data_IF_278774779756
#
_entry.id   IF_278774779756
#
_cell.length_a   1.000
_cell.length_b   1.000
_cell.length_c   1.000
_cell.angle_alpha   90.00
_cell.angle_beta   90.00
_cell.angle_gamma   90.00
#
_symmetry.space_group_name_H-M   'P 1'
#
loop_
_entity.id
_entity.type
_entity.pdbx_description
1 polymer ?
#
# COMPACT_ATOMS: atom_id res chain seq x y z
N UNK A 1 15.59 12.20 -3.53
CA UNK A 1 15.84 12.97 -2.40
C UNK A 1 15.31 14.63 -3.06
N UNK A 2 14.38 15.21 -2.03
CA UNK A 2 14.50 16.40 -2.94
C UNK A 2 14.42 17.91 -1.74
N UNK A 3 15.16 18.70 -1.94
CA UNK A 3 15.52 20.15 -0.95
C UNK A 3 16.36 19.87 0.13
N UNK A 4 17.01 18.62 -0.01
CA UNK A 4 18.34 18.71 0.96
C UNK A 4 19.47 18.98 0.40
N UNK A 5 20.45 20.19 0.67
CA UNK A 5 21.08 20.74 0.07
C UNK A 5 22.51 20.10 1.06
N UNK A 6 22.42 19.59 2.23
CA UNK A 6 23.11 19.64 3.24
C UNK A 6 23.23 18.19 3.40
N UNK A 7 22.83 17.58 2.30
CA UNK A 7 22.91 15.81 2.23
C UNK A 7 24.22 15.57 1.33
N UNK A 8 25.31 14.57 1.75
CA UNK A 8 26.07 14.19 1.31
C UNK A 8 25.81 12.87 0.60
N UNK A 9 25.77 12.56 -0.65
CA UNK A 9 26.36 11.03 -1.08
C UNK A 9 26.69 9.72 -0.80
N UNK A 10 27.41 10.97 -0.21
CA UNK A 10 28.52 9.57 0.97
C UNK A 10 28.37 8.98 1.66
N UNK A 11 28.15 10.08 2.81
CA UNK A 11 27.29 9.72 4.04
C UNK A 11 26.04 8.82 3.65
N UNK A 12 25.03 9.10 3.04
CA UNK A 12 24.17 7.92 2.29
C UNK A 12 24.84 7.06 1.89
N UNK A 13 25.51 6.55 1.06
CA UNK A 13 26.06 5.35 1.02
C UNK A 13 27.03 4.64 2.18
N UNK A 14 27.81 5.45 3.18
CA UNK A 14 28.26 4.91 4.42
C UNK A 14 26.73 4.51 5.50
N UNK A 15 25.67 4.70 4.88
CA UNK A 15 24.38 4.36 5.70
C UNK A 15 23.78 3.22 5.09
N UNK A 16 24.52 2.42 3.52
CA UNK A 16 23.73 1.61 2.81
C UNK A 16 23.12 2.02 1.44
N UNK A 17 22.98 3.22 1.66
CA UNK A 17 22.19 3.54 0.05
C UNK A 17 22.68 3.52 -1.01
N UNK A 18 22.09 2.68 -1.85
CA UNK A 18 22.60 1.79 -3.61
C UNK A 18 22.65 3.52 -4.18
N UNK A 19 23.98 4.00 -4.04
CA UNK A 19 23.92 5.59 -5.15
C UNK A 19 23.38 5.43 -6.64
N UNK A 20 23.68 4.49 -7.50
CA UNK A 20 23.50 3.49 -8.52
C UNK A 20 21.33 3.67 -8.56
N UNK A 21 20.86 3.96 -7.46
CA UNK A 21 19.33 3.94 -7.43
C UNK A 21 19.07 5.65 -6.55
N UNK A 22 19.89 6.59 -6.54
CA UNK A 22 19.76 7.95 -5.49
C UNK A 22 19.85 9.19 -6.58
N UNK A 23 18.66 9.56 -6.80
CA UNK A 23 18.01 10.73 -7.30
C UNK A 23 17.85 11.74 -6.14
N UNK A 24 19.11 13.06 -6.54
CA UNK A 24 19.18 13.57 -5.60
C UNK A 24 18.90 15.21 -6.43
N UNK A 25 18.06 16.31 -5.83
CA UNK A 25 17.54 17.56 -6.68
C UNK A 25 17.79 18.60 -5.38
N UNK A 26 18.78 19.14 -5.12
CA UNK A 26 19.42 20.13 -4.29
C UNK A 26 18.50 21.12 -3.85
N UNK A 27 18.27 21.81 -4.94
CA UNK A 27 17.35 23.43 -5.57
C UNK A 27 16.36 22.78 -5.97
N UNK A 28 15.32 22.30 -5.46
CA UNK A 28 13.53 22.20 -6.32
C UNK A 28 13.09 23.53 -7.05
N UNK A 29 13.63 25.14 -5.97
CA UNK A 29 12.95 26.06 -6.45
C UNK A 29 11.23 26.07 -6.18
N UNK A 30 10.88 26.63 -7.07
CA UNK A 30 9.09 26.67 -7.70
C UNK A 30 8.34 25.60 -7.83
N UNK A 31 9.40 25.15 -8.63
CA UNK A 31 8.75 23.69 -9.16
C UNK A 31 8.67 22.29 -8.67
N UNK A 32 9.22 22.52 -6.83
CA UNK A 32 9.24 21.46 -5.82
C UNK A 32 7.85 20.37 -6.20
N UNK A 33 6.61 20.49 -5.68
CA UNK A 33 5.75 20.03 -6.38
C UNK A 33 5.61 19.08 -7.42
N UNK A 34 5.72 19.78 -8.61
CA UNK A 34 6.14 19.52 -9.88
C UNK A 34 6.96 18.07 -10.10
N UNK A 35 8.02 17.95 -9.58
CA UNK A 35 9.04 17.43 -8.85
C UNK A 35 8.85 15.90 -7.66
N UNK A 36 8.18 16.45 -6.98
CA UNK A 36 7.82 15.56 -6.12
C UNK A 36 7.30 14.28 -6.82
N UNK A 37 6.32 14.99 -7.44
CA UNK A 37 4.98 14.09 -8.03
C UNK A 37 5.83 13.26 -8.98
N UNK A 38 6.65 14.00 -9.98
CA UNK A 38 7.47 13.10 -10.75
C UNK A 38 8.31 11.84 -10.33
N UNK A 39 8.94 12.32 -9.40
CA UNK A 39 9.46 11.29 -8.60
C UNK A 39 8.90 10.18 -7.27
N UNK A 40 7.49 10.13 -7.08
CA UNK A 40 6.72 9.72 -6.82
C UNK A 40 6.31 8.30 -8.13
N UNK A 41 6.01 8.93 -9.00
CA UNK A 41 5.51 8.14 -10.08
C UNK A 41 6.88 7.06 -10.29
N UNK A 42 8.04 6.93 -10.24
CA UNK A 42 9.42 6.36 -10.65
C UNK A 42 9.80 5.93 -9.27
N UNK A 43 10.13 5.72 -8.11
CA UNK A 43 10.78 6.00 -6.92
C UNK A 43 9.82 5.43 -6.17
N UNK A 44 10.47 4.33 -5.04
CA UNK A 44 9.68 3.53 -4.25
C UNK A 44 9.75 4.70 -2.79
N UNK A 45 10.58 5.17 -2.39
CA UNK A 45 10.64 5.97 -1.45
C UNK A 45 11.28 7.35 -1.97
N UNK A 46 10.54 8.69 -1.44
CA UNK A 46 10.79 10.03 -2.12
C UNK A 46 10.70 10.54 -0.71
N UNK A 47 11.85 11.29 -0.24
CA UNK A 47 12.73 12.23 0.96
C UNK A 47 12.44 13.37 0.00
N UNK A 48 11.73 14.32 0.96
CA UNK A 48 11.53 15.89 0.45
C UNK A 48 11.31 16.77 1.31
N UNK A 49 12.33 17.84 1.31
CA UNK A 49 11.74 18.82 2.72
C UNK A 49 11.34 19.33 2.28
N UNK A 50 9.78 19.82 3.17
CA UNK A 50 8.74 19.97 2.92
C UNK A 50 8.54 21.94 2.69
N UNK A 51 8.11 22.21 2.02
CA UNK A 51 7.87 23.64 2.20
C UNK A 51 7.23 24.20 2.97
N UNK A 52 7.81 25.43 4.24
CA UNK A 52 7.01 25.39 5.36
C UNK A 52 5.53 26.03 5.87
N UNK A 53 4.92 26.35 4.43
CA UNK A 53 3.38 26.57 4.00
C UNK A 53 2.65 25.81 3.03
N UNK A 54 3.01 24.38 3.01
CA UNK A 54 2.59 23.49 1.90
C UNK A 54 0.37 23.70 1.91
N UNK A 55 -0.14 24.12 1.36
CA UNK A 55 -1.49 24.24 1.25
C UNK A 55 -1.78 22.60 0.74
N UNK A 56 -2.85 22.33 1.85
CA UNK A 56 -3.28 20.97 2.50
C UNK A 56 -3.93 20.28 0.99
N UNK A 57 -4.53 20.91 0.42
CA UNK A 57 -4.59 20.43 -1.05
C UNK A 57 -3.98 19.48 -1.87
N UNK A 58 -2.82 20.70 -1.70
CA UNK A 58 -1.45 20.21 -2.08
C UNK A 58 -1.01 18.68 -1.68
N UNK A 59 -0.34 19.00 -0.41
CA UNK A 59 -0.31 17.54 0.95
C UNK A 59 -0.99 16.71 0.31
N UNK A 60 -2.41 16.69 0.39
CA UNK A 60 -2.78 15.70 0.15
C UNK A 60 -3.39 14.75 -1.21
N UNK A 61 -3.10 15.80 -2.35
CA UNK A 61 -2.71 15.10 -3.90
C UNK A 61 -1.35 14.62 -3.61
N UNK A 62 -0.55 14.77 -3.14
CA UNK A 62 1.21 14.22 -2.92
C UNK A 62 0.38 12.73 -2.24
N UNK A 63 0.33 13.18 -1.38
CA UNK A 63 -0.34 11.20 -0.29
C UNK A 63 -1.09 10.56 -0.87
N UNK A 64 -2.06 11.06 -1.83
CA UNK A 64 -2.78 10.11 -2.39
C UNK A 64 -2.16 10.02 -3.52
N UNK A 65 -1.69 10.17 -4.50
CA UNK A 65 -0.11 10.16 -5.87
C UNK A 65 0.93 9.05 -4.79
N UNK A 66 1.39 8.85 -3.75
CA UNK A 66 1.98 8.20 -3.49
C UNK A 66 1.48 6.97 -3.40
N UNK A 67 0.51 7.05 -2.74
CA UNK A 67 -0.53 5.67 -2.67
C UNK A 67 -0.51 4.89 -3.95
N UNK A 68 -1.26 5.52 -4.75
CA UNK A 68 -1.79 5.10 -6.19
C UNK A 68 -0.13 4.47 -6.28
N UNK A 69 0.41 5.21 -6.61
CA UNK A 69 1.80 4.68 -6.96
C UNK A 69 2.69 3.26 -5.61
N UNK A 70 2.35 3.36 -4.36
CA UNK A 70 2.43 2.37 -4.01
C UNK A 70 4.27 2.62 -3.52
N UNK A 71 4.77 3.89 -3.47
CA UNK A 71 5.52 4.64 -2.93
C UNK A 71 5.16 5.36 -1.66
N UNK A 72 6.16 6.12 -1.26
CA UNK A 72 6.21 6.43 0.35
C UNK A 72 6.95 8.13 0.09
N UNK A 73 6.21 8.62 0.35
CA UNK A 73 6.61 10.14 0.56
C UNK A 73 7.28 10.44 2.05
N UNK A 74 8.36 10.45 2.57
CA UNK A 74 8.83 11.20 3.88
C UNK A 74 8.97 12.64 3.40
N UNK A 75 8.31 13.14 4.13
CA UNK A 75 8.29 15.03 4.15
C UNK A 75 9.48 14.79 5.45
N UNK A 76 10.25 16.11 5.14
CA UNK A 76 11.02 16.49 6.22
C UNK A 76 11.11 17.51 6.89
N UNK A 77 10.43 17.65 7.85
CA UNK A 77 9.10 18.69 8.28
C UNK A 77 7.76 18.27 9.20
N UNK A 78 6.73 19.39 9.45
CA UNK A 78 5.74 18.85 9.70
C UNK A 78 4.81 18.58 8.25
N UNK A 79 3.75 17.41 8.29
CA UNK A 79 3.12 17.38 7.47
C UNK A 79 1.95 17.26 7.82
N UNK A 80 0.62 17.58 7.50
CA UNK A 80 -0.57 17.24 8.18
C UNK A 80 -1.58 16.52 7.13
N UNK A 81 -1.84 15.18 8.35
CA UNK A 81 -2.92 13.73 7.74
C UNK A 81 -1.77 13.28 7.44
N UNK A 82 -0.11 13.26 8.21
CA UNK A 82 1.00 12.23 8.16
C UNK A 82 0.31 10.26 8.41
N UNK A 83 0.51 9.53 7.88
CA UNK A 83 0.20 8.72 8.45
C UNK A 83 1.18 7.84 9.80
N UNK A 84 2.21 8.00 9.79
CA UNK A 84 3.35 7.82 10.95
C UNK A 84 3.99 9.45 10.57
N UNK A 85 4.76 9.88 12.29
CA UNK A 85 5.14 11.16 12.26
C UNK A 85 6.60 10.17 13.37
N UNK A 86 7.46 10.33 12.93
CA UNK A 86 8.88 10.18 13.61
C UNK A 86 10.03 11.30 14.00
N UNK A 87 10.14 11.42 15.70
CA UNK A 87 10.56 12.39 16.18
C UNK A 87 11.19 11.63 17.13
N UNK A 88 12.68 12.50 16.99
CA UNK A 88 13.57 12.35 18.02
C UNK A 88 13.13 12.81 19.62
N UNK A 89 13.33 11.91 20.15
CA UNK A 89 13.10 12.23 21.83
C UNK A 89 14.15 12.17 22.76
N UNK A 90 15.37 11.47 22.65
CA UNK A 90 16.27 11.34 23.36
C UNK A 90 17.47 11.05 21.91
N UNK A 91 18.62 12.06 22.65
CA UNK A 91 19.84 11.32 22.29
C UNK A 91 21.02 11.57 22.75
N UNK A 92 22.17 11.13 22.88
CA UNK A 92 23.56 11.34 23.42
C UNK A 92 24.24 10.93 22.19
N UNK A 93 26.10 11.87 22.48
CA UNK A 93 27.03 11.88 21.49
C UNK A 93 28.10 10.65 22.60
N UNK A 94 28.62 9.51 21.77
CA UNK A 94 29.48 8.91 22.30
C UNK A 94 30.84 9.21 21.41
N UNK A 95 32.19 8.64 21.89
CA UNK A 95 33.54 9.08 21.47
C UNK A 95 34.32 10.62 22.11
N UNK A 96 33.68 10.94 22.93
CA UNK A 96 34.66 11.53 23.39
C UNK A 96 35.15 10.87 24.77
N UNK A 97 36.02 10.64 25.04
CA UNK A 97 37.31 9.43 25.83
C UNK A 97 37.09 10.62 27.27
N UNK A 98 38.02 11.53 28.14
CA UNK A 98 38.35 11.72 28.86
C UNK A 98 37.96 13.28 29.08
N UNK A 99 37.21 13.92 28.27
CA UNK A 99 36.88 15.17 27.30
C UNK A 99 37.96 15.37 26.09
N UNK A 100 38.38 14.89 25.35
CA UNK A 100 39.51 14.93 24.48
C UNK A 100 39.13 13.50 23.53
N UNK A 101 38.68 13.84 21.94
CA UNK A 101 38.18 12.88 21.45
C UNK A 101 37.61 13.16 20.37
N UNK A 102 36.85 12.79 19.08
CA UNK A 102 35.84 13.05 18.54
C UNK A 102 34.31 12.47 18.37
N UNK A 103 33.39 13.09 18.20
CA UNK A 103 31.63 12.18 18.50
C UNK A 103 32.06 11.10 17.55
N UNK A 104 31.63 9.85 17.64
CA UNK A 104 31.97 8.92 16.64
C UNK A 104 30.55 8.39 16.80
N UNK A 105 29.87 8.11 17.49
CA UNK A 105 28.50 7.61 17.59
C UNK A 105 27.06 8.66 18.24
N UNK A 106 26.62 8.23 17.68
CA UNK A 106 24.82 8.72 18.71
C UNK A 106 23.98 7.66 18.87
N UNK A 107 23.73 7.24 20.12
CA UNK A 107 22.63 7.05 20.74
C UNK A 107 21.05 7.76 20.54
N UNK A 108 20.05 7.03 19.51
CA UNK A 108 18.87 8.25 18.89
C UNK A 108 17.40 7.82 19.29
N UNK A 109 17.12 7.46 20.66
CA UNK A 109 15.54 7.67 20.76
C UNK A 109 14.59 7.83 19.98
N UNK A 110 13.96 7.13 18.82
CA UNK A 110 12.95 8.19 18.02
C UNK A 110 11.38 7.41 18.14
N UNK A 111 10.62 8.21 18.50
CA UNK A 111 9.22 7.68 18.86
C UNK A 111 8.20 7.76 17.58
N UNK A 112 7.86 7.08 17.11
CA UNK A 112 6.67 7.07 16.23
C UNK A 112 5.59 6.85 16.53
N UNK A 113 4.76 7.55 15.91
CA UNK A 113 3.63 7.82 16.17
C UNK A 113 2.98 7.89 15.11
N UNK A 114 1.32 7.68 15.07
CA UNK A 114 0.45 7.11 13.99
C UNK A 114 -0.91 7.14 14.11
N UNK A 115 -1.42 6.99 12.71
CA UNK A 115 -2.91 6.46 12.98
C UNK A 115 -3.17 5.18 12.52
N UNK A 116 -4.42 4.57 13.28
CA UNK A 116 -5.10 3.30 13.41
C UNK A 116 -4.09 1.86 14.47
N UNK A 117 -3.13 0.93 13.30
CA UNK A 117 -2.58 0.16 14.06
C UNK A 117 -1.09 1.16 14.76
N UNK A 118 -0.89 2.16 14.45
CA UNK A 118 0.05 3.08 14.86
C UNK A 118 -0.19 3.97 16.05
N UNK A 119 -1.46 3.49 16.42
CA UNK A 119 -2.18 4.90 17.66
C UNK A 119 -1.57 4.76 18.47
N UNK A 120 -0.82 3.67 19.16
CA UNK A 120 -0.07 3.72 19.87
C UNK A 120 1.32 3.94 19.70
N UNK A 121 2.01 4.75 20.59
CA UNK A 121 3.22 5.87 20.28
C UNK A 121 4.32 4.31 20.69
N UNK A 122 5.49 4.40 19.72
CA UNK A 122 6.35 3.52 19.88
C UNK A 122 7.80 4.18 20.08
N UNK A 123 8.71 3.62 21.02
CA UNK A 123 9.58 4.47 20.85
C UNK A 123 10.98 2.90 20.85
N UNK A 124 11.93 3.62 19.66
CA UNK A 124 12.88 2.71 19.49
C UNK A 124 14.71 3.41 19.62
N UNK A 125 15.55 3.10 19.99
CA UNK A 125 16.56 3.52 20.53
C UNK A 125 17.47 2.96 18.98
N UNK A 126 18.23 3.99 18.19
CA UNK A 126 19.30 3.57 17.35
C UNK A 126 20.60 3.76 17.79
N UNK A 127 21.30 3.26 17.61
CA UNK A 127 22.73 3.62 17.56
C UNK A 127 23.45 4.04 15.85
N UNK A 128 23.85 5.75 15.70
CA UNK A 128 24.15 6.15 14.33
C UNK A 128 25.54 6.24 14.84
N UNK A 129 25.85 6.22 13.18
CA UNK A 129 25.77 5.44 12.43
C UNK A 129 25.59 3.90 12.34
N UNK A 130 24.24 3.66 11.96
CA UNK A 130 23.49 2.01 12.12
C UNK A 130 24.50 1.52 11.05
N UNK A 131 25.89 1.31 11.98
CA UNK A 131 26.88 0.54 11.24
C UNK A 131 26.63 -1.07 10.81
N UNK A 132 25.59 -1.57 11.25
CA UNK A 132 24.57 -2.57 10.80
C UNK A 132 23.49 -2.41 9.97
N UNK A 133 23.51 -2.45 8.20
CA UNK A 133 22.86 -1.87 7.39
C UNK A 133 21.40 -2.68 7.27
N UNK A 134 21.11 -2.80 8.43
CA UNK A 134 19.44 -3.63 8.59
C UNK A 134 18.62 -3.14 9.88
N UNK A 135 17.97 -2.15 9.78
CA UNK A 135 17.18 -2.45 11.26
C UNK A 135 16.75 -3.25 11.54
N UNK A 136 16.74 -4.33 12.62
CA UNK A 136 16.57 -5.60 13.11
C UNK A 136 14.83 -5.88 12.38
N UNK A 137 14.61 -6.92 11.76
CA UNK A 137 13.16 -6.83 11.61
C UNK A 137 11.81 -6.85 12.01
N UNK A 138 11.22 -5.86 11.79
CA UNK A 138 9.80 -5.43 12.82
C UNK A 138 8.84 -6.52 13.11
N UNK A 139 9.50 -7.29 13.90
CA UNK A 139 8.16 -7.74 14.72
C UNK A 139 7.11 -6.95 14.50
N UNK A 140 6.30 -7.59 13.74
CA UNK A 140 4.76 -6.97 13.44
C UNK A 140 4.17 -8.07 14.34
N UNK A 141 3.93 -7.78 15.49
CA UNK A 141 2.83 -8.65 16.94
C UNK A 141 2.07 -9.14 15.72
N UNK A 142 2.12 -10.47 15.30
CA UNK A 142 0.88 -10.92 14.65
C UNK A 142 -0.46 -10.91 15.46
N UNK A 143 -1.26 -9.88 14.94
CA UNK A 143 -2.37 -9.73 15.24
C UNK A 143 -3.41 -11.01 14.94
N UNK A 144 -2.50 -11.74 15.76
CA UNK A 144 -4.00 -13.51 15.45
C UNK A 144 -5.37 -13.35 15.77
N UNK A 145 -6.03 -12.98 14.70
CA UNK A 145 -7.46 -13.05 15.14
C UNK A 145 -8.10 -13.70 15.65
N UNK A 146 -8.73 -13.54 17.02
CA UNK A 146 -9.36 -14.52 17.81
C UNK A 146 -9.52 -15.41 17.07
N UNK A 147 -9.64 -16.82 17.14
CA UNK A 147 -10.25 -18.00 16.56
C UNK A 147 -11.78 -17.72 16.39
N UNK A 148 -12.34 -17.86 15.38
CA UNK A 148 -13.36 -17.68 15.30
C UNK A 148 -13.94 -19.35 15.37
N UNK A 149 -14.49 -19.32 16.05
CA UNK A 149 -14.56 -20.94 16.77
C UNK A 149 -16.21 -20.32 16.22
N UNK A 150 -16.47 -20.44 15.07
CA UNK A 150 -17.92 -20.80 13.97
C UNK A 150 -18.08 -22.10 15.29
N UNK A 151 -20.01 -22.16 14.98
CA UNK A 151 -20.51 -23.83 15.67
C UNK A 151 -20.05 -24.45 14.46
N UNK A 152 -19.69 -25.60 14.86
CA UNK A 152 -19.09 -26.85 13.98
C UNK A 152 -20.74 -27.31 13.88
N UNK A 153 -21.14 -27.28 12.20
CA UNK A 153 -22.45 -27.82 12.75
C UNK A 153 -21.91 -29.32 11.90
N UNK A 154 -21.88 -30.16 12.65
CA UNK A 154 -21.50 -31.61 12.22
C UNK A 154 -22.86 -31.86 11.66
N UNK A 155 -22.67 -31.75 9.86
CA UNK A 155 -23.88 -32.35 8.93
C UNK A 155 -24.64 -33.92 9.54
N UNK A 156 -25.99 -33.61 10.42
CA UNK A 156 -25.86 -35.47 10.31
C UNK A 156 -26.05 -36.54 9.34
N UNK A 157 -25.16 -38.05 10.34
CA UNK A 157 -24.87 -38.81 9.26
C UNK A 157 -25.90 -39.49 8.33
N UNK A 158 -25.94 -39.06 6.76
CA UNK A 158 -27.08 -39.46 6.18
C UNK A 158 -26.89 -41.07 6.16
N UNK A 159 -27.80 -41.38 6.67
CA UNK A 159 -28.03 -43.10 6.68
C UNK A 159 -29.41 -43.47 5.19
N UNK A 160 -28.44 -43.10 4.43
CA UNK A 160 -29.02 -43.46 2.83
C UNK A 160 -29.50 -45.31 3.35
N UNK A 161 -30.61 -45.53 3.04
CA UNK A 161 -31.24 -46.80 3.16
C UNK A 161 -30.08 -48.07 1.85
N UNK A 162 -29.82 -48.89 2.79
CA UNK A 162 -28.75 -50.36 2.45
C UNK A 162 -29.67 -51.16 1.21
N UNK A 163 -29.56 -50.54 0.23
CA UNK A 163 -30.42 -51.72 -0.59
C UNK A 163 -29.33 -53.00 -1.18
N UNK A 164 -29.64 -54.20 -0.56
CA UNK A 164 -29.26 -55.26 -1.00
C UNK A 164 -29.64 -55.54 -2.20
N UNK A 165 -28.87 -55.85 -3.20
CA UNK A 165 -29.12 -56.00 -5.08
C UNK A 165 -29.48 -57.65 -5.10
N UNK A 166 -30.64 -57.76 -5.34
CA UNK A 166 -31.09 -59.39 -5.63
C UNK A 166 -30.67 -60.38 -6.53
N UNK A 167 -30.05 -61.18 -6.41
CA UNK A 167 -29.55 -62.12 -7.27
C UNK A 167 -30.41 -62.25 -8.84
N UNK A 168 -29.42 -61.92 -9.67
CA UNK A 168 -29.77 -61.39 -11.48
C UNK A 168 -29.49 -63.09 -11.51
N UNK A 169 -30.96 -63.99 -11.47
CA UNK A 169 -31.23 -65.19 -12.62
C UNK A 169 -31.07 -64.42 -13.94
N UNK A 170 -30.04 -64.90 -14.62
CA UNK A 170 -29.95 -64.76 -15.96
C UNK A 170 -31.25 -64.76 -16.90
N UNK A 171 -31.34 -64.08 -17.94
CA UNK A 171 -32.56 -64.38 -18.84
C UNK A 171 -32.05 -63.62 -20.06
N UNK A 172 -31.49 -64.26 -21.18
CA UNK A 172 -31.16 -63.82 -22.28
C UNK A 172 -32.62 -63.55 -22.95
N UNK A 173 -32.29 -62.06 -23.47
CA UNK A 173 -32.96 -62.01 -24.78
C UNK A 173 -32.70 -61.10 -25.95
N UNK A 174 -32.37 -60.76 -27.21
CA UNK A 174 -31.71 -60.40 -28.18
C UNK A 174 -32.11 -58.75 -28.70
N UNK A 175 -31.28 -57.88 -29.01
CA UNK A 175 -31.12 -56.89 -29.22
C UNK A 175 -32.37 -56.21 -30.11
N UNK A 176 -32.39 -54.77 -30.74
CA UNK A 176 -33.27 -54.28 -31.23
C UNK A 176 -33.84 -54.32 -32.53
N UNK A 177 -35.03 -53.83 -32.91
CA UNK A 177 -35.54 -53.19 -34.19
C UNK A 177 -36.16 -52.03 -33.81
N UNK A 178 -35.63 -50.90 -34.25
CA UNK A 178 -36.22 -49.32 -34.35
C UNK A 178 -36.57 -49.90 -36.03
N UNK A 179 -37.86 -48.87 -36.00
CA UNK A 179 -37.38 -47.49 -36.60
C UNK A 179 -38.58 -46.69 -36.49
N UNK A 180 -38.14 -45.13 -36.49
CA UNK A 180 -39.00 -44.21 -37.14
C UNK A 180 -40.27 -43.17 -36.83
N UNK A 181 -40.66 -42.07 -37.11
CA UNK A 181 -40.55 -40.77 -35.63
C UNK A 181 -42.24 -39.82 -36.08
N UNK A 182 -41.89 -38.25 -36.32
CA UNK A 182 -42.60 -37.58 -36.04
C UNK A 182 -42.99 -36.90 -34.63
N UNK A 183 -43.94 -35.92 -34.75
CA UNK A 183 -43.64 -34.46 -35.24
C UNK A 183 -43.61 -33.28 -34.26
N UNK A 184 -42.99 -32.17 -34.46
CA UNK A 184 -43.85 -30.91 -34.78
C UNK A 184 -43.83 -30.21 -33.32
N UNK A 185 -42.90 -29.16 -33.12
CA UNK A 185 -43.88 -27.59 -33.61
C UNK A 185 -44.08 -26.85 -32.20
N UNK A 186 -44.15 -25.56 -31.95
CA UNK A 186 -43.23 -24.45 -31.68
C UNK A 186 -43.60 -23.15 -30.67
N UNK A 187 -42.94 -21.99 -30.70
CA UNK A 187 -42.45 -20.76 -30.63
C UNK A 187 -43.10 -19.96 -29.43
N UNK A 188 -42.61 -18.90 -29.29
CA UNK A 188 -42.92 -17.83 -28.88
C UNK A 188 -41.80 -17.59 -27.32
N UNK A 189 -40.75 -16.11 -27.79
CA UNK A 189 -41.00 -14.72 -27.95
C UNK A 189 -41.40 -13.83 -26.30
N UNK A 190 -40.72 -12.77 -25.87
CA UNK A 190 -39.57 -12.17 -26.39
C UNK A 190 -40.13 -10.58 -25.67
N UNK A 191 -39.19 -9.81 -25.56
CA UNK A 191 -39.56 -8.04 -25.16
C UNK A 191 -38.80 -7.40 -24.28
N UNK A 192 -38.02 -6.63 -24.22
CA UNK A 192 -37.63 -6.00 -23.17
C UNK A 192 -38.47 -4.44 -23.53
N UNK A 193 -37.97 -3.18 -24.04
CA UNK A 193 -36.69 -2.23 -23.28
C UNK A 193 -37.37 -1.12 -22.56
N UNK A 194 -36.61 -0.09 -22.11
CA UNK A 194 -36.93 1.18 -22.39
C UNK A 194 -35.80 2.26 -22.10
N UNK A 195 -35.10 3.35 -22.94
CA UNK A 195 -34.20 3.86 -23.03
C UNK A 195 -34.37 5.56 -21.46
N UNK A 196 -33.78 5.82 -21.02
CA UNK A 196 -33.92 7.15 -20.48
C UNK A 196 -32.76 8.28 -21.26
N UNK A 197 -33.26 9.27 -21.67
CA UNK A 197 -32.53 10.08 -22.41
C UNK A 197 -32.14 11.50 -21.66
N UNK A 198 -31.37 12.47 -22.03
CA UNK A 198 -31.05 14.00 -21.76
C UNK A 198 -31.07 14.62 -20.31
N UNK A 199 -29.94 14.92 -20.39
CA UNK A 199 -30.06 16.82 -21.16
C UNK A 199 -28.66 17.72 -20.23
N UNK A 200 -28.32 18.05 -21.59
CA UNK A 200 -27.17 19.33 -20.89
C UNK A 200 -25.97 19.76 -19.93
N UNK A 201 -24.89 20.12 -20.66
CA UNK A 201 -24.75 21.30 -21.00
C UNK A 201 -23.91 22.20 -19.77
N UNK A 202 -22.36 22.62 -19.33
CA UNK A 202 -21.64 23.85 -20.10
C UNK A 202 -20.09 24.09 -19.56
N UNK A 203 -19.30 24.23 -20.33
CA UNK A 203 -17.87 24.57 -19.97
C UNK A 203 -17.47 24.25 -21.55
N UNK A 204 -16.82 25.32 -22.16
CA UNK A 204 -15.70 26.43 -21.35
C UNK A 204 -15.75 27.82 -21.94
N UNK A 205 -15.23 29.03 -21.00
CA UNK A 205 -14.50 30.23 -21.18
C UNK A 205 -13.07 30.56 -21.53
N UNK A 206 -12.84 31.19 -22.47
CA UNK A 206 -10.78 31.28 -22.58
C UNK A 206 -10.88 32.81 -22.37
N UNK A 207 -9.61 32.68 -21.84
CA UNK A 207 -8.79 33.92 -21.37
C UNK A 207 -9.07 35.25 -22.40
N UNK A 208 -8.79 36.27 -22.16
CA UNK A 208 -7.71 37.53 -22.73
C UNK A 208 -6.84 38.25 -21.57
N UNK A 209 -6.28 38.58 -22.43
CA UNK A 209 -4.71 39.05 -21.32
C UNK A 209 -4.73 40.67 -21.75
N UNK A 210 -3.85 41.12 -21.06
CA UNK A 210 -3.24 42.62 -21.44
C UNK A 210 -3.64 44.05 -21.61
N UNK A 211 -4.05 44.51 -20.95
CA UNK A 211 -3.01 46.28 -20.76
C UNK A 211 -2.69 46.90 -20.08
#
# INVERSE_FOLDING_TARGET
>A
MVGLPGLSPIAAAEMGIALERLALVPHPGAEWTTIVAALLDGFDIVVAAAPKNIAPAVAGRLAARARQRGSVLVPAGAWAGADLTLAPVRGAWGGLGAGRGRLRHRELTVQARGRGAASAAREVTLELPAITGVLPPIQVPSTQAPPIYGPSTQAPPIYGPSTQAPPLHGLSIQGPTTPTPAAHGPAGAGHGPATHESRSEETPEPLRKVG
#
